data_IF_606659910156
#
_entry.id   IF_606659910156
#
_cell.length_a   1.000
_cell.length_b   1.000
_cell.length_c   1.000
_cell.angle_alpha   90.00
_cell.angle_beta   90.00
_cell.angle_gamma   90.00
#
_symmetry.space_group_name_H-M   'P 1'
#
loop_
_entity.id
_entity.type
_entity.pdbx_description
1 polymer ?
#
# COMPACT_ATOMS: atom_id res chain seq x y z
N UNK A 1 -4.54 4.80 -8.27
CA UNK A 1 -4.96 3.39 -7.74
C UNK A 1 -6.63 3.19 -7.56
N UNK A 2 -6.74 2.01 -7.79
CA UNK A 2 -7.83 1.92 -7.64
C UNK A 2 -8.10 0.44 -6.72
N UNK A 3 -9.45 0.30 -6.39
CA UNK A 3 -9.44 -0.92 -5.04
C UNK A 3 -11.27 -1.43 -5.82
N UNK A 4 -10.93 -2.97 -5.75
CA UNK A 4 -12.23 -3.80 -6.53
C UNK A 4 -12.07 -5.14 -4.99
N UNK A 5 -12.75 -5.03 -4.09
CA UNK A 5 -12.68 -5.54 -3.08
C UNK A 5 -11.71 -5.84 -2.31
N UNK A 6 -11.16 -6.72 -2.03
CA UNK A 6 -9.55 -6.65 -1.07
C UNK A 6 -8.57 -6.84 -2.10
N UNK A 7 -8.73 -6.45 -3.38
CA UNK A 7 -7.58 -5.94 -4.40
C UNK A 7 -7.01 -4.97 -4.47
N UNK A 8 -5.89 -4.02 -4.44
CA UNK A 8 -5.28 -2.92 -5.10
C UNK A 8 -4.69 -3.08 -6.01
N UNK A 9 -5.33 -1.94 -7.16
CA UNK A 9 -4.59 -1.72 -8.12
C UNK A 9 -3.93 -0.43 -8.45
N UNK A 10 -2.09 -0.90 -8.75
CA UNK A 10 -1.03 0.35 -8.54
C UNK A 10 -0.65 0.21 -9.89
N UNK A 11 -0.71 1.46 -10.51
CA UNK A 11 0.46 1.57 -11.77
C UNK A 11 2.24 2.59 -11.18
N UNK A 12 3.21 1.51 -11.08
CA UNK A 12 4.34 1.85 -10.97
C UNK A 12 4.91 3.09 -12.01
N UNK A 13 6.46 3.47 -11.75
CA UNK A 13 6.47 4.35 -12.84
C UNK A 13 7.29 4.60 -13.92
N UNK A 14 7.22 2.74 -13.59
CA UNK A 14 7.59 1.82 -14.99
C UNK A 14 6.25 1.48 -16.10
N UNK A 15 5.50 2.05 -15.54
CA UNK A 15 4.14 1.97 -16.43
C UNK A 15 2.72 0.48 -16.09
N UNK A 16 4.28 -0.28 -15.44
CA UNK A 16 3.57 -1.53 -15.71
C UNK A 16 2.31 -1.55 -14.33
N UNK A 17 1.37 -2.19 -14.59
CA UNK A 17 0.17 -2.20 -13.24
C UNK A 17 0.48 -3.70 -12.70
N UNK A 18 0.05 -3.50 -11.46
CA UNK A 18 0.39 -4.59 -10.12
C UNK A 18 -0.69 -4.58 -9.68
N UNK A 19 -1.12 -5.57 -8.96
CA UNK A 19 -2.06 -5.92 -8.18
C UNK A 19 -1.87 -6.48 -6.41
N UNK A 20 -2.79 -5.70 -5.50
CA UNK A 20 -1.94 -6.12 -4.16
C UNK A 20 -3.32 -6.69 -3.21
N UNK A 21 -3.05 -7.85 -3.05
CA UNK A 21 -4.81 -8.75 -2.22
C UNK A 21 -4.06 -8.90 -1.03
N UNK A 22 -4.94 -8.34 -0.16
CA UNK A 22 -4.84 -8.22 1.16
C UNK A 22 -5.94 -9.33 1.36
N UNK A 23 -6.20 -9.08 3.44
CA UNK A 23 -7.16 -10.31 3.50
C UNK A 23 -8.10 -9.99 3.32
N UNK A 24 -8.45 -8.71 3.78
CA UNK A 24 -10.16 -8.68 3.65
C UNK A 24 -10.26 -6.66 3.74
N UNK A 25 -11.79 -6.39 3.36
CA UNK A 25 -11.96 -4.76 3.04
C UNK A 25 -11.24 -3.83 4.08
N UNK A 26 -11.45 -4.56 5.24
CA UNK A 26 -10.91 -3.87 6.30
C UNK A 26 -9.49 -3.26 6.18
N UNK A 27 -8.29 -4.58 5.64
CA UNK A 27 -6.96 -3.98 5.25
C UNK A 27 -6.80 -3.37 4.54
N UNK A 28 -7.86 -3.20 3.02
CA UNK A 28 -7.64 -2.45 2.13
C UNK A 28 -7.86 -1.05 2.86
N UNK A 29 -8.94 -1.01 3.55
CA UNK A 29 -9.08 0.58 3.89
C UNK A 29 -7.93 1.14 4.63
N UNK A 30 -7.22 0.22 5.68
CA UNK A 30 -5.96 0.47 6.11
C UNK A 30 -4.80 1.09 5.62
N UNK A 31 -4.84 0.30 4.51
CA UNK A 31 -3.47 0.58 3.62
C UNK A 31 -3.62 1.15 2.40
N UNK A 32 -4.96 1.25 2.38
CA UNK A 32 -5.02 2.80 1.29
C UNK A 32 -5.09 3.82 2.14
N UNK A 33 -5.79 4.65 3.23
CA UNK A 33 -5.26 5.46 4.20
C UNK A 33 -3.79 5.76 4.52
N UNK A 34 -3.22 4.52 5.20
CA UNK A 34 -1.75 4.34 4.88
C UNK A 34 -0.74 4.56 3.67
N UNK A 35 -1.55 4.54 2.82
CA UNK A 35 -0.18 4.82 1.65
C UNK A 35 -1.09 6.63 1.16
N UNK A 36 -2.17 6.33 1.13
CA UNK A 36 -2.95 8.31 0.83
C UNK A 36 -2.35 9.19 1.23
N UNK A 37 -1.86 9.20 2.64
CA UNK A 37 -1.28 10.13 3.62
C UNK A 37 0.34 9.81 3.03
N UNK A 38 0.58 9.65 2.87
CA UNK A 38 2.28 9.28 2.41
C UNK A 38 2.83 10.15 0.82
N UNK A 39 1.55 9.64 0.32
CA UNK A 39 1.31 10.51 -1.30
C UNK A 39 1.55 12.24 -1.31
N UNK A 40 0.40 12.18 -0.30
CA UNK A 40 -0.15 13.89 -0.13
C UNK A 40 0.52 14.16 0.48
N UNK A 41 1.72 13.32 1.10
CA UNK A 41 2.89 14.07 1.89
C UNK A 41 2.81 14.93 3.41
N UNK A 42 1.84 14.22 4.05
CA UNK A 42 1.34 14.21 5.33
C UNK A 42 2.33 13.55 5.55
N UNK A 43 2.49 12.39 5.89
CA UNK A 43 3.59 11.61 6.10
C UNK A 43 4.84 11.09 5.23
N UNK A 44 5.92 10.63 5.59
CA UNK A 44 6.57 9.86 4.56
C UNK A 44 6.99 8.64 5.03
N UNK A 45 7.58 7.76 4.42
CA UNK A 45 7.63 6.32 4.70
C UNK A 45 9.31 6.35 5.72
N UNK A 46 9.65 5.64 6.58
CA UNK A 46 10.09 5.94 7.55
C UNK A 46 11.75 4.72 7.79
N UNK A 47 11.02 3.50 7.18
CA UNK A 47 11.80 2.38 6.95
C UNK A 47 10.44 1.38 6.46
N UNK A 48 11.48 0.39 5.44
CA UNK A 48 11.00 -0.88 5.50
C UNK A 48 11.83 -2.08 5.70
N UNK A 49 10.87 -3.05 6.12
CA UNK A 49 11.35 -4.24 6.48
C UNK A 49 11.17 -5.18 5.82
N UNK A 50 11.96 -6.01 4.79
CA UNK A 50 11.35 -7.60 4.14
C UNK A 50 11.27 -8.42 5.19
N UNK A 51 10.68 -9.18 5.83
CA UNK A 51 10.52 -10.21 6.28
C UNK A 51 10.48 -11.76 5.50
N UNK A 52 10.85 -12.89 5.57
CA UNK A 52 10.62 -13.93 5.13
C UNK A 52 8.99 -13.84 4.25
N UNK A 53 8.29 -14.01 5.16
CA UNK A 53 7.01 -13.49 3.81
C UNK A 53 6.17 -12.12 4.09
N UNK A 54 6.77 -11.41 4.80
CA UNK A 54 6.03 -9.74 5.10
C UNK A 54 6.71 -8.76 4.68
N UNK A 55 5.87 -7.83 4.56
CA UNK A 55 6.58 -6.46 4.74
C UNK A 55 6.11 -5.76 5.57
N UNK A 56 6.78 -4.87 6.20
CA UNK A 56 6.70 -3.91 7.21
C UNK A 56 6.95 -2.68 6.53
N UNK A 57 6.19 -1.66 6.94
CA UNK A 57 6.11 -0.39 6.56
C UNK A 57 5.97 0.69 7.47
N UNK A 58 6.69 1.46 7.99
CA UNK A 58 6.52 2.55 8.87
C UNK A 58 6.42 3.72 8.18
N UNK A 59 5.16 4.48 9.22
CA UNK A 59 5.30 5.94 8.32
C UNK A 59 5.40 7.25 9.81
N UNK A 60 5.75 8.50 9.24
CA UNK A 60 5.62 9.45 10.21
C UNK A 60 5.73 10.82 9.70
#
# INVERSE_FOLDING_TARGET
MNVVGNEIIVSLKDKSAHSIIVKDNQEVETFVDFIQSVIEKEHKILDVKILENSVEIHKG
#
